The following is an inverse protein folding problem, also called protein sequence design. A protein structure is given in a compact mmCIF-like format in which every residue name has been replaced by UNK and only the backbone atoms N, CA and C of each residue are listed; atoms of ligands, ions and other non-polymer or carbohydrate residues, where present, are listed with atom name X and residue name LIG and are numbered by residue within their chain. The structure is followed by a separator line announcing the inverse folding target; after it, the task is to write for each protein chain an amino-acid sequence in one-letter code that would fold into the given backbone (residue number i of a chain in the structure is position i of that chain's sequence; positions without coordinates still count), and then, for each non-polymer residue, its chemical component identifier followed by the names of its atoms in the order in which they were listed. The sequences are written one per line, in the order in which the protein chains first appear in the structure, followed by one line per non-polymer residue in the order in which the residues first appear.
data_IF_045183938817
#
_entry.id   IF_045183938817
#
_cell.length_a   1.000
_cell.length_b   1.000
_cell.length_c   1.000
_cell.angle_alpha   90.00
_cell.angle_beta   90.00
_cell.angle_gamma   90.00
#
_symmetry.space_group_name_H-M   'P 1'
#
loop_
_entity.id
_entity.type
_entity.pdbx_description
1 polymer ?
#
# COMPACT_ATOMS: atom_id res chain seq x y z
N UNK A 1 3.04 -9.36 15.15
CA UNK A 1 2.33 -10.42 14.46
C UNK A 1 1.23 -9.16 13.61
N UNK A 2 1.64 -9.63 12.55
CA UNK A 2 0.97 -8.55 11.40
C UNK A 2 -0.50 -8.87 10.86
N UNK A 3 -1.69 -8.22 11.02
CA UNK A 3 -2.93 -8.27 10.24
C UNK A 3 -3.15 -7.54 9.38
N UNK A 4 -3.05 -8.28 8.00
CA UNK A 4 -2.86 -7.93 6.81
C UNK A 4 -4.31 -7.53 6.22
N UNK A 5 -4.88 -6.97 5.73
CA UNK A 5 -6.17 -6.95 5.00
C UNK A 5 -5.97 -6.49 3.52
N UNK A 6 -6.09 -7.45 2.30
CA UNK A 6 -5.69 -6.82 1.26
C UNK A 6 -7.18 -6.95 0.54
N UNK A 7 -7.61 -5.81 -0.02
CA UNK A 7 -8.58 -5.74 -0.76
C UNK A 7 -8.16 -5.42 -2.08
N UNK A 8 -8.95 -6.17 -3.09
CA UNK A 8 -8.57 -5.97 -4.73
C UNK A 8 -9.69 -5.59 -5.09
N UNK A 9 -9.58 -4.41 -5.72
CA UNK A 9 -10.59 -3.57 -6.41
C UNK A 9 -9.84 -3.32 -7.81
N UNK A 10 -8.84 -3.84 -8.29
CA UNK A 10 -8.26 -3.57 -10.04
C UNK A 10 -8.85 -4.86 -10.48
N UNK A 11 -9.07 -4.44 -11.93
CA UNK A 11 -9.02 -6.16 -13.09
C UNK A 11 -7.05 -5.99 -13.70
N UNK A 12 -6.51 -5.30 -12.90
CA UNK A 12 -4.87 -5.48 -13.69
C UNK A 12 -4.21 -6.51 -12.88
N UNK A 13 -3.38 -6.94 -13.29
CA UNK A 13 -2.70 -8.09 -12.50
C UNK A 13 -2.09 -7.62 -11.49
N UNK A 14 -2.07 -7.68 -10.06
CA UNK A 14 -1.23 -7.65 -9.27
C UNK A 14 -0.26 -9.64 -8.28
N UNK A 15 0.95 -8.64 -7.67
CA UNK A 15 1.34 -10.40 -6.79
C UNK A 15 0.15 -10.71 -5.98
N UNK A 16 0.33 -11.80 -5.70
CA UNK A 16 -0.37 -12.73 -4.59
C UNK A 16 -0.81 -11.98 -3.24
N UNK A 17 -0.82 -12.71 -2.27
CA UNK A 17 -0.93 -12.08 -0.84
C UNK A 17 0.12 -12.29 -0.33
N UNK A 18 0.57 -13.68 -0.64
CA UNK A 18 2.01 -14.03 0.14
C UNK A 18 2.94 -13.05 0.00
N UNK A 19 3.35 -12.56 -1.21
CA UNK A 19 4.01 -11.53 -1.19
C UNK A 19 3.47 -10.07 -0.63
N UNK A 20 2.80 -9.80 -0.49
CA UNK A 20 2.49 -8.33 0.01
C UNK A 20 2.87 -8.59 1.54
N UNK A 21 2.48 -9.84 2.19
CA UNK A 21 2.52 -10.15 3.50
C UNK A 21 4.16 -10.24 3.68
N UNK A 22 4.73 -10.90 3.20
CA UNK A 22 6.03 -11.01 3.42
C UNK A 22 6.89 -9.58 3.23
N UNK A 23 6.53 -8.58 2.02
CA UNK A 23 6.92 -7.64 1.82
C UNK A 23 6.48 -6.55 3.56
N UNK A 24 4.92 -6.55 3.57
CA UNK A 24 5.13 -5.82 5.05
C UNK A 24 5.44 -6.33 6.00
N UNK A 25 5.85 -7.66 6.11
CA UNK A 25 6.51 -8.07 7.60
C UNK A 25 8.14 -7.40 7.43
N UNK A 26 8.73 -7.49 6.21
CA UNK A 26 10.10 -6.81 5.66
C UNK A 26 10.05 -5.49 6.12
N UNK A 27 9.13 -4.71 6.03
CA UNK A 27 9.32 -3.01 6.37
C UNK A 27 9.03 -2.99 7.77
N UNK A 28 8.18 -3.59 8.36
CA UNK A 28 7.32 -3.43 9.86
C UNK A 28 8.49 -4.19 10.87
N UNK A 29 9.82 -4.70 10.31
CA UNK A 29 11.04 -5.54 11.32
C UNK A 29 10.79 -5.02 12.50
N UNK A 30 11.35 -4.05 12.64
CA UNK A 30 11.83 -2.91 13.73
C UNK A 30 11.02 -2.48 14.60
N UNK A 31 9.60 -3.19 14.75
CA UNK A 31 8.46 -2.60 15.41
C UNK A 31 8.20 -3.80 16.23
N UNK A 32 7.60 -4.07 17.51
CA UNK A 32 8.28 -4.72 18.45
C UNK A 32 6.51 -5.24 18.75
N UNK A 33 5.55 -4.02 18.53
CA UNK A 33 3.98 -4.60 18.78
C UNK A 33 3.20 -5.28 17.72
N UNK A 34 2.31 -5.68 17.93
CA UNK A 34 1.32 -5.75 16.59
C UNK A 34 1.06 -4.92 15.80
N UNK A 35 0.43 -4.98 14.39
CA UNK A 35 0.43 -3.99 13.94
C UNK A 35 -0.63 -4.64 12.94
N UNK A 36 -1.78 -3.67 12.41
CA UNK A 36 -2.69 -4.13 11.19
C UNK A 36 -2.47 -2.76 10.56
N UNK A 37 -2.46 -3.33 9.12
CA UNK A 37 -2.83 -2.72 7.45
C UNK A 37 -3.49 -3.26 7.19
N UNK A 38 -4.55 -1.97 5.96
CA UNK A 38 -4.93 -2.29 5.14
C UNK A 38 -4.31 -2.05 3.69
N UNK A 39 -3.92 -2.44 2.71
CA UNK A 39 -3.85 -2.61 1.40
C UNK A 39 -5.07 -2.85 0.58
N UNK A 40 -5.36 -1.48 -0.21
CA UNK A 40 -6.26 -1.58 -1.30
C UNK A 40 -5.61 -1.08 -2.63
N UNK A 41 -6.02 -2.01 -3.61
CA UNK A 41 -5.50 -2.30 -4.72
C UNK A 41 -6.21 -1.87 -5.45
N UNK A 42 -5.68 -0.49 -6.69
CA UNK A 42 -7.52 0.02 -7.04
C UNK A 42 -6.89 0.49 -8.42
N UNK A 43 -8.04 0.87 -9.54
CA UNK A 43 -7.60 1.44 -11.11
C UNK A 43 -7.02 3.03 -10.82
N UNK A 44 -6.85 3.40 -12.11
CA UNK A 44 -6.90 4.56 -11.88
C UNK A 44 -7.70 5.47 -11.50
N UNK A 45 -8.92 5.21 -12.09
CA UNK A 45 -10.41 6.24 -11.67
C UNK A 45 -9.95 6.14 -10.22
N UNK A 46 -10.18 5.25 -9.73
CA UNK A 46 -10.39 5.54 -7.83
C UNK A 46 -9.17 5.98 -7.46
N UNK A 47 -8.33 5.72 -8.39
CA UNK A 47 -6.68 5.98 -7.54
C UNK A 47 -6.40 7.90 -7.68
N UNK A 48 -7.64 8.40 -8.93
CA UNK A 48 -7.10 9.75 -8.94
C UNK A 48 -8.20 10.57 -8.22
N UNK A 49 -9.96 9.72 -8.44
CA UNK A 49 -10.55 10.38 -7.30
C UNK A 49 -10.05 10.64 -5.70
N UNK A 50 -9.54 9.80 -5.60
CA UNK A 50 -9.21 9.30 -3.78
C UNK A 50 -7.47 10.88 -3.87
N UNK A 51 -6.63 10.89 -4.45
CA UNK A 51 -5.56 11.70 -4.96
C UNK A 51 -6.18 13.13 -5.25
N UNK A 52 -7.48 13.53 -5.43
CA UNK A 52 -7.78 14.24 -6.38
C UNK A 52 -8.41 14.94 -4.51
N UNK A 53 -9.30 14.31 -3.66
CA UNK A 53 -9.70 14.18 -2.66
C UNK A 53 -9.16 14.94 -1.61
N UNK A 54 -7.41 13.66 -1.16
CA UNK A 54 -7.20 14.02 0.10
C UNK A 54 -5.82 14.44 -0.44
N UNK A 55 -5.60 14.47 -1.67
CA UNK A 55 -3.80 15.34 -1.84
C UNK A 55 -4.05 16.86 -2.98
N UNK A 56 -5.73 16.91 -3.65
CA UNK A 56 -5.85 18.13 -4.24
C UNK A 56 -4.80 18.13 -5.77
N UNK A 57 -4.48 16.70 -6.26
CA UNK A 57 -3.90 16.54 -6.64
C UNK A 57 -5.10 15.82 -7.99
N UNK A 58 -5.04 16.11 -9.50
CA UNK A 58 -5.80 15.05 -10.59
C UNK A 58 -5.15 14.37 -11.53
N UNK A 59 -4.38 13.52 -10.87
CA UNK A 59 -3.83 12.30 -11.44
C UNK A 59 -4.25 11.15 -10.86
N UNK A 60 -3.89 9.75 -11.22
CA UNK A 60 -3.44 8.85 -9.90
C UNK A 60 -2.35 8.15 -9.74
N UNK A 61 -1.66 8.69 -8.66
CA UNK A 61 -0.88 7.98 -8.17
C UNK A 61 -0.17 7.12 -8.11
N UNK A 62 0.50 6.54 -7.86
CA UNK A 62 1.22 4.89 -7.46
C UNK A 62 0.84 4.51 -6.20
N UNK A 63 0.82 5.32 -4.92
CA UNK A 63 0.44 4.79 -3.45
C UNK A 63 -0.28 6.31 -3.12
N UNK A 64 -0.89 5.83 -1.98
CA UNK A 64 -1.39 7.20 -0.89
C UNK A 64 -1.34 5.98 0.24
N UNK A 65 -1.02 6.83 1.15
CA UNK A 65 -0.85 6.66 2.91
C UNK A 65 -2.00 7.44 3.35
N UNK A 66 -2.96 6.53 4.48
CA UNK A 66 -3.82 7.37 5.13
C UNK A 66 -3.79 6.84 6.61
N UNK A 67 -2.83 7.08 7.41
CA UNK A 67 -1.83 7.12 8.72
C UNK A 67 -3.24 6.77 9.53
N UNK A 68 -3.57 5.27 10.46
CA UNK A 68 -4.81 5.56 11.67
C UNK A 68 -4.20 6.85 12.76
N UNK A 69 -5.78 7.63 12.59
CA UNK A 69 -5.68 9.07 13.62
C UNK A 69 -5.54 8.24 14.79
N UNK A 70 -5.92 7.65 15.52
CA UNK A 70 -5.47 6.66 16.77
C UNK A 70 -4.16 6.65 17.49
N UNK A 71 -4.13 7.77 18.66
CA UNK A 71 -2.78 7.39 19.46
C UNK A 71 -2.65 5.96 19.87
N UNK A 72 -1.30 5.42 20.11
CA UNK A 72 -1.15 4.33 19.86
C UNK A 72 -1.01 3.74 21.29
N UNK A 73 -1.19 4.47 22.28
CA UNK A 73 -1.33 3.96 23.64
C UNK A 73 -2.76 3.84 23.81
N UNK A 74 -3.75 3.94 23.26
CA UNK A 74 -5.29 4.09 22.62
C UNK A 74 -5.75 2.26 22.79
N UNK A 75 -4.88 2.12 21.91
CA UNK A 75 -5.09 0.50 21.14
C UNK A 75 -4.24 -0.51 21.59
N UNK A 76 -5.02 -1.95 22.04
CA UNK A 76 -4.00 -3.16 21.83
C UNK A 76 -2.92 -3.48 20.93
N UNK A 77 -3.62 -3.32 20.07
CA UNK A 77 -2.68 -3.19 18.34
C UNK A 77 -2.49 -2.10 17.84
N UNK A 78 -1.45 -1.39 17.60
CA UNK A 78 -1.34 -0.20 17.30
C UNK A 78 -2.03 -0.36 15.23
N UNK A 79 -2.98 0.56 15.08
CA UNK A 79 -3.16 0.45 13.83
C UNK A 79 -2.40 1.68 12.90
N UNK A 80 -2.14 0.52 11.61
CA UNK A 80 -0.82 2.02 10.65
C UNK A 80 -1.75 2.53 10.01
N UNK A 81 -3.05 2.06 9.51
CA UNK A 81 -3.89 2.43 8.32
C UNK A 81 -3.89 2.26 7.21
N UNK A 82 -3.91 2.50 5.88
CA UNK A 82 -4.65 2.00 4.89
C UNK A 82 -2.84 2.36 3.85
N UNK A 83 -3.32 1.52 3.24
CA UNK A 83 -2.38 2.27 1.78
C UNK A 83 -3.37 1.62 0.57
N UNK A 84 -3.78 2.77 -0.27
CA UNK A 84 -4.25 2.67 -1.75
C UNK A 84 -2.94 2.75 -3.03
N UNK A 85 -3.00 1.51 -3.58
CA UNK A 85 -1.85 1.28 -4.58
C UNK A 85 -2.81 1.54 -5.88
N UNK A 86 -1.94 2.18 -6.65
CA UNK A 86 -2.75 1.99 -8.41
C UNK A 86 -2.16 1.01 -9.49
N UNK A 87 -3.00 -0.32 -9.19
CA UNK A 87 -2.20 -0.91 -9.88
C UNK A 87 -1.71 -0.92 -11.42
N UNK A 88 -2.39 -0.26 -12.31
CA UNK A 88 -1.53 0.01 -13.61
C UNK A 88 -0.86 1.30 -13.66
N UNK A 89 -0.56 1.99 -12.51
CA UNK A 89 0.48 2.75 -12.63
C UNK A 89 1.56 2.27 -11.98
N UNK A 90 1.74 1.41 -11.11
CA UNK A 90 3.29 0.42 -10.16
C UNK A 90 3.51 -0.27 -11.60
N UNK A 91 2.43 -0.89 -12.35
CA UNK A 91 2.94 -1.82 -13.48
C UNK A 91 4.05 -0.92 -14.34
N UNK A 92 3.31 -0.02 -14.68
CA UNK A 92 3.86 1.47 -16.03
C UNK A 92 4.97 1.30 -15.23
N UNK A 93 5.22 2.09 -14.25
CA UNK A 93 6.83 2.72 -13.73
C UNK A 93 7.36 1.46 -13.52
N UNK A 94 7.05 0.37 -13.14
CA UNK A 94 7.84 -0.52 -13.66
C UNK A 94 8.62 -0.55 -14.25
N UNK A 95 7.93 -0.90 -15.93
CA UNK A 95 8.02 -0.47 -17.12
C UNK A 95 8.85 0.47 -17.69
N UNK A 96 8.94 1.46 -17.44
CA UNK A 96 9.44 2.61 -17.22
C UNK A 96 10.82 2.79 -16.78
N UNK A 97 10.88 1.79 -15.99
CA UNK A 97 11.93 2.31 -15.40
C UNK A 97 13.14 0.90 -15.51
N UNK A 98 12.63 0.28 -16.23
CA UNK A 98 13.83 -0.58 -16.68
C UNK A 98 14.01 -1.80 -15.10
N UNK A 99 12.53 -1.63 -14.28
CA UNK A 99 12.92 -2.27 -12.92
C UNK A 99 11.89 -3.71 -13.49
N UNK A 100 12.16 -4.90 -12.49
CA UNK A 100 11.37 -6.26 -12.40
C UNK A 100 9.95 -5.49 -11.50
N UNK A 101 9.34 -5.84 -12.24
CA UNK A 101 7.70 -5.97 -11.69
C UNK A 101 7.52 -5.94 -10.15
N UNK A 102 8.35 -7.05 -9.49
CA UNK A 102 8.11 -7.78 -8.38
C UNK A 102 9.01 -6.80 -6.92
N UNK A 103 10.37 -6.19 -8.14
CA UNK A 103 11.37 -5.27 -7.06
C UNK A 103 10.46 -3.92 -6.88
N UNK A 104 9.88 -3.80 -8.30
CA UNK A 104 8.96 -2.14 -7.75
C UNK A 104 7.60 -2.39 -6.49
N UNK A 105 7.24 -3.48 -6.88
CA UNK A 105 6.06 -3.66 -5.90
C UNK A 105 6.25 -3.72 -4.80
N UNK A 106 7.48 -4.74 -4.04
CA UNK A 106 8.27 -4.77 -3.31
C UNK A 106 9.13 -3.12 -2.43
N UNK A 107 9.35 -2.92 -3.55
CA UNK A 107 9.60 -1.16 -3.18
C UNK A 107 8.40 -0.25 -2.58
N UNK A 108 7.27 -0.40 -3.12
CA UNK A 108 6.16 0.57 -3.21
C UNK A 108 5.80 -0.08 -1.67
N UNK A 109 5.43 -1.40 -1.68
CA UNK A 109 4.94 -1.45 -0.36
C UNK A 109 5.80 -1.54 0.78
N UNK A 110 7.06 -2.05 0.98
CA UNK A 110 8.29 -1.82 1.99
C UNK A 110 8.33 -0.32 2.35
N UNK A 111 8.43 0.57 1.22
CA UNK A 111 8.15 2.47 1.36
C UNK A 111 6.86 2.86 2.12
N UNK A 112 5.47 2.12 1.98
CA UNK A 112 4.43 2.73 2.18
C UNK A 112 4.10 2.01 3.67
N UNK A 113 5.11 1.21 4.06
CA UNK A 113 5.10 0.67 5.28
C UNK A 113 5.63 1.52 6.75
N UNK A 114 6.57 2.65 5.94
CA UNK A 114 7.45 3.07 6.89
C UNK A 114 6.92 4.73 7.02
#
# INVERSE_FOLDING_TARGET
MLELDLQIASETSAPDEARFRLWCEMGLRQRSADSELTIRLVDENEGRELNHTWRHKNYATNVLSFPADVPDDMLDIPLLGDLVICVPVVNREAAEQGKSVDAHWAHMVIHGCL
#
